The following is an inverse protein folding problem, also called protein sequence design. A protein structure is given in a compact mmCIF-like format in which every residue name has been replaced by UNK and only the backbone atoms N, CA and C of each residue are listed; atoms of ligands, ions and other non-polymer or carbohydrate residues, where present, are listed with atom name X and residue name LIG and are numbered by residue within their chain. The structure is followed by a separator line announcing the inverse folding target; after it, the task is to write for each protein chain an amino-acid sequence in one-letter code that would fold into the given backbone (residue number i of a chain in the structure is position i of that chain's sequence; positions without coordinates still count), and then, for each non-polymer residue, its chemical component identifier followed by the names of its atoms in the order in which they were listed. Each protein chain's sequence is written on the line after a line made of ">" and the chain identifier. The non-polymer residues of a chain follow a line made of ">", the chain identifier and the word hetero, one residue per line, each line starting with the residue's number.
data_IF_324337919887
#
_entry.id   IF_324337919887
#
_cell.length_a   1.000
_cell.length_b   1.000
_cell.length_c   1.000
_cell.angle_alpha   90.00
_cell.angle_beta   90.00
_cell.angle_gamma   90.00
#
_symmetry.space_group_name_H-M   'P 1'
#
loop_
_entity.id
_entity.type
_entity.pdbx_description
1 polymer ?
#
# COMPACT_ATOMS: atom_id res chain seq x y z
N UNK A 1 19.12 -11.32 3.55
CA UNK A 1 19.86 -10.47 3.49
C UNK A 1 18.27 -9.24 2.90
N UNK A 2 18.87 -8.43 3.26
CA UNK A 2 17.39 -7.32 3.62
C UNK A 2 17.33 -6.14 2.32
N UNK A 3 18.24 -5.75 1.83
CA UNK A 3 18.10 -4.73 1.40
C UNK A 3 17.41 -4.56 0.25
N UNK A 4 17.27 -5.56 -1.17
CA UNK A 4 16.66 -4.78 -1.87
C UNK A 4 15.40 -5.26 -1.99
N UNK A 5 14.98 -6.15 -1.29
CA UNK A 5 13.42 -6.64 -1.42
C UNK A 5 13.11 -6.22 -0.10
N UNK A 6 13.79 -5.58 0.78
CA UNK A 6 12.90 -4.78 1.75
C UNK A 6 12.79 -3.23 1.25
N UNK A 7 13.68 -2.68 0.35
CA UNK A 7 13.50 -1.45 -0.11
C UNK A 7 12.09 -1.55 -0.96
N UNK A 8 11.83 -2.44 -2.13
CA UNK A 8 11.09 -2.91 -2.61
C UNK A 8 9.75 -2.86 -2.00
N UNK A 9 9.23 -3.59 -1.24
CA UNK A 9 8.33 -3.44 0.10
C UNK A 9 8.16 -2.25 0.63
N UNK A 10 8.59 -1.65 1.29
CA UNK A 10 8.70 -0.32 1.86
C UNK A 10 8.51 0.70 0.92
N UNK A 11 9.04 0.62 -0.01
CA UNK A 11 8.49 1.68 -1.17
C UNK A 11 6.84 1.44 -1.98
N UNK A 12 6.93 -0.11 -1.97
CA UNK A 12 5.49 0.04 -2.54
C UNK A 12 4.73 0.14 -1.63
N UNK A 13 4.89 0.14 -0.16
CA UNK A 13 4.18 0.63 0.58
C UNK A 13 3.18 1.89 0.88
N UNK A 14 4.63 2.37 1.14
CA UNK A 14 4.77 3.68 1.14
C UNK A 14 4.14 4.75 0.13
N UNK A 15 4.42 4.22 -1.46
CA UNK A 15 3.41 4.33 -2.78
C UNK A 15 2.08 4.21 -2.71
N UNK A 16 1.91 3.20 -2.36
CA UNK A 16 -0.01 3.26 -2.28
C UNK A 16 -0.32 3.66 -1.02
N UNK A 17 0.39 3.87 0.17
CA UNK A 17 -0.28 4.54 1.45
C UNK A 17 -0.86 5.71 0.86
N UNK A 18 0.65 6.44 0.46
CA UNK A 18 0.69 7.68 0.32
C UNK A 18 -0.38 8.17 -1.19
N UNK A 19 -0.52 7.27 -1.78
CA UNK A 19 -1.69 7.45 -3.17
C UNK A 19 -3.09 7.59 -2.81
N UNK A 20 -3.49 6.58 -1.76
CA UNK A 20 -4.95 6.24 -1.22
C UNK A 20 -5.07 7.41 -0.09
N UNK A 21 -3.73 7.63 0.76
CA UNK A 21 -4.50 8.76 1.57
C UNK A 21 -4.26 9.90 1.12
N UNK A 22 -3.76 10.50 -0.35
CA UNK A 22 -3.91 11.41 -0.68
C UNK A 22 -5.34 11.77 -1.62
N UNK A 23 -6.01 10.43 -1.83
CA UNK A 23 -7.16 10.72 -2.47
C UNK A 23 -8.40 10.50 -1.49
N UNK A 24 -8.02 10.43 -0.30
CA UNK A 24 -8.96 10.66 0.95
C UNK A 24 -9.43 11.70 1.60
N UNK A 25 -7.84 12.31 1.00
CA UNK A 25 -8.05 14.10 1.88
C UNK A 25 -8.33 14.84 0.90
N UNK A 26 -8.30 14.83 -0.52
CA UNK A 26 -9.02 15.13 -1.79
C UNK A 26 -10.25 15.25 -1.38
N UNK A 27 -11.21 13.49 -1.22
CA UNK A 27 -12.38 13.73 -0.88
C UNK A 27 -12.78 14.58 0.33
N UNK A 28 -12.09 14.62 1.01
CA UNK A 28 -12.15 15.10 2.41
C UNK A 28 -12.81 16.71 1.71
N UNK A 29 -11.69 17.25 1.46
CA UNK A 29 -11.53 18.94 0.27
C UNK A 29 -13.24 18.83 -0.35
N UNK A 30 -13.63 18.12 -0.86
CA UNK A 30 -14.51 18.13 -1.92
C UNK A 30 -15.89 17.92 -1.44
N UNK A 31 -15.93 17.20 -0.47
CA UNK A 31 -17.62 17.05 -0.31
C UNK A 31 -17.25 17.45 1.37
N UNK A 32 -16.22 17.90 1.95
CA UNK A 32 -16.49 18.31 3.32
C UNK A 32 -16.87 16.83 4.32
N UNK A 33 -16.11 15.49 4.30
CA UNK A 33 -16.38 14.46 5.14
C UNK A 33 -15.90 15.02 6.47
N UNK A 34 -16.18 14.30 7.36
CA UNK A 34 -16.62 14.57 8.74
C UNK A 34 -15.34 13.30 9.41
N UNK A 35 -14.96 13.98 10.16
CA UNK A 35 -13.26 13.39 11.22
C UNK A 35 -13.66 11.28 10.87
N UNK A 36 -15.04 11.10 11.18
CA UNK A 36 -15.37 9.27 11.16
C UNK A 36 -14.98 8.47 9.95
N UNK A 37 -15.51 9.52 8.65
CA UNK A 37 -15.22 9.20 7.43
C UNK A 37 -13.91 9.20 7.00
N UNK A 38 -13.04 9.83 7.47
CA UNK A 38 -11.55 10.16 7.11
C UNK A 38 -10.98 9.51 7.80
N UNK A 39 -10.66 9.01 9.38
CA UNK A 39 -10.53 7.70 9.76
C UNK A 39 -10.75 6.38 8.92
N UNK A 40 -12.07 6.29 9.17
CA UNK A 40 -12.14 5.39 7.79
C UNK A 40 -11.68 4.90 6.67
N UNK A 41 -11.65 6.10 5.89
CA UNK A 41 -10.76 6.12 4.86
C UNK A 41 -9.29 6.21 4.47
N UNK A 42 -9.04 6.23 6.03
CA UNK A 42 -7.27 6.14 6.01
C UNK A 42 -6.73 4.66 6.86
N UNK A 43 -7.98 3.95 7.47
CA UNK A 43 -7.73 2.69 7.41
C UNK A 43 -8.09 1.87 6.36
N UNK A 44 -8.59 2.25 5.48
CA UNK A 44 -8.66 1.37 4.03
C UNK A 44 -7.74 1.38 3.32
N UNK A 45 -6.77 3.03 3.26
CA UNK A 45 -5.52 3.27 2.71
C UNK A 45 -4.28 2.52 3.07
N UNK A 46 -4.48 2.09 4.11
CA UNK A 46 -3.23 1.62 5.30
C UNK A 46 -3.55 -0.09 4.85
N UNK A 47 -4.90 -0.35 4.26
CA UNK A 47 -4.98 -2.10 4.22
C UNK A 47 -4.40 -2.27 2.98
N UNK A 48 -5.38 -0.95 1.89
CA UNK A 48 -4.63 -1.52 0.51
C UNK A 48 -3.13 -1.09 0.49
N UNK A 49 -2.58 -0.20 0.76
CA UNK A 49 -0.91 -0.65 0.99
C UNK A 49 -0.40 -2.00 1.72
N UNK A 50 -0.58 -1.93 2.78
CA UNK A 50 -0.54 -3.88 2.93
C UNK A 50 -0.47 -4.92 1.69
N UNK A 51 -2.02 -4.57 1.24
CA UNK A 51 -2.22 -5.77 0.19
C UNK A 51 -1.47 -5.50 -1.27
N UNK A 52 -1.04 -4.03 -1.01
CA UNK A 52 -0.22 -4.05 -2.33
C UNK A 52 1.34 -4.89 -2.19
N UNK A 53 1.94 -4.26 -0.65
CA UNK A 53 3.23 -4.87 -0.37
C UNK A 53 3.02 -6.35 -0.42
N UNK A 54 2.09 -7.06 0.11
CA UNK A 54 1.79 -8.19 0.19
C UNK A 54 1.67 -8.74 -1.45
N UNK A 55 1.57 -8.56 -2.16
CA UNK A 55 1.60 -8.59 -4.00
C UNK A 55 2.84 -8.63 -4.38
N UNK A 56 3.65 -7.60 -4.14
CA UNK A 56 5.03 -7.66 -3.62
C UNK A 56 6.10 -8.69 -3.54
N UNK A 57 5.41 -8.94 -2.46
CA UNK A 57 6.62 -10.37 -1.88
C UNK A 57 6.27 -11.65 -2.74
N UNK A 58 4.50 -11.94 -2.72
CA UNK A 58 3.89 -13.20 -3.29
C UNK A 58 4.48 -12.72 -5.11
N UNK A 59 5.12 -11.96 -5.68
CA UNK A 59 5.88 -11.95 -7.11
C UNK A 59 7.11 -12.01 -7.06
N UNK A 60 8.04 -11.77 -5.84
CA UNK A 60 9.02 -12.21 -5.81
C UNK A 60 9.34 -14.00 -4.94
N UNK A 61 8.70 -14.51 -4.50
CA UNK A 61 8.28 -15.83 -4.02
C UNK A 61 8.01 -16.50 -5.70
N UNK A 62 7.32 -16.11 -5.91
CA UNK A 62 6.74 -16.85 -7.30
C UNK A 62 7.98 -16.72 -8.30
N UNK A 63 8.86 -15.72 -8.22
CA UNK A 63 9.32 -15.62 -9.49
C UNK A 63 10.82 -16.41 -8.76
N UNK A 64 10.94 -16.51 -7.80
CA UNK A 64 11.76 -17.44 -7.02
C UNK A 64 11.50 -19.05 -7.15
N UNK A 65 10.78 -19.67 -6.89
CA UNK A 65 10.08 -20.61 -7.83
C UNK A 65 10.18 -20.71 -8.90
N UNK A 66 9.66 -20.06 -9.78
CA UNK A 66 9.86 -20.41 -11.44
C UNK A 66 11.53 -20.39 -11.81
N UNK A 67 12.48 -20.01 -11.07
CA UNK A 67 14.00 -19.70 -11.64
C UNK A 67 14.30 -21.20 -10.80
N UNK A 68 13.70 -21.82 -9.89
CA UNK A 68 14.04 -22.96 -9.34
C UNK A 68 13.77 -24.44 -10.12
N UNK A 69 12.39 -24.49 -10.59
CA UNK A 69 12.09 -25.17 -11.10
C UNK A 69 12.03 -25.36 -12.71
#
# INVERSE_FOLDING_TARGET
>A
MIGDYDSCLNKEFMRAFAMNSGITLHLRCEYGENAHHITEGLFKALGLALKSACEVVSDQVTSTKGALA
#
